data_IF_819875597938
#
_entry.id   IF_819875597938
#
_cell.length_a   1.000
_cell.length_b   1.000
_cell.length_c   1.000
_cell.angle_alpha   90.00
_cell.angle_beta   90.00
_cell.angle_gamma   90.00
#
_symmetry.space_group_name_H-M   'P 1'
#
loop_
_entity.id
_entity.type
_entity.pdbx_description
1 polymer ?
#
# COMPACT_ATOMS: atom_id res chain seq x y z
N UNK A 1 16.09 11.31 17.06
CA UNK A 1 14.68 11.45 16.92
C UNK A 1 14.52 9.97 16.69
N UNK A 2 14.32 9.26 17.87
CA UNK A 2 13.47 8.14 17.54
C UNK A 2 12.30 7.49 16.40
N UNK A 3 12.90 7.46 15.70
CA UNK A 3 12.04 6.05 14.53
C UNK A 3 11.39 5.37 15.42
N UNK A 4 10.42 5.02 16.39
CA UNK A 4 10.13 3.96 17.17
C UNK A 4 8.68 3.99 17.31
N UNK A 5 7.75 4.83 17.15
CA UNK A 5 6.31 4.22 17.18
C UNK A 5 5.82 4.04 15.76
N UNK A 6 6.04 2.69 15.39
CA UNK A 6 5.09 2.54 14.42
C UNK A 6 3.82 2.31 14.69
N UNK A 7 2.59 3.43 13.94
CA UNK A 7 1.34 3.69 14.18
C UNK A 7 0.92 1.96 13.80
N UNK A 8 0.77 1.11 14.89
CA UNK A 8 0.04 0.02 14.76
C UNK A 8 -1.59 0.08 14.47
N UNK A 9 -1.93 1.29 15.10
CA UNK A 9 -3.47 1.24 15.45
C UNK A 9 -4.06 2.08 13.09
N UNK A 10 -3.23 2.69 12.92
CA UNK A 10 -3.37 2.76 11.92
C UNK A 10 -3.23 2.12 10.74
N UNK A 11 -2.00 0.87 11.14
CA UNK A 11 -2.23 -0.30 10.70
C UNK A 11 -3.38 -1.23 10.76
N UNK A 12 -3.78 -1.60 11.55
CA UNK A 12 -4.69 -2.49 12.22
C UNK A 12 -6.30 -2.02 11.53
N UNK A 13 -6.69 -0.29 10.89
CA UNK A 13 -7.61 0.19 10.79
C UNK A 13 -7.27 -0.51 9.05
N UNK A 14 -6.06 0.30 8.34
CA UNK A 14 -6.41 -0.24 7.18
C UNK A 14 -6.29 -1.22 7.09
N UNK A 15 -5.65 -2.65 7.41
CA UNK A 15 -6.33 -3.68 7.12
C UNK A 15 -7.63 -3.82 7.40
N UNK A 16 -8.21 -3.63 8.13
CA UNK A 16 -9.87 -4.33 8.83
C UNK A 16 -10.09 -3.86 7.86
N UNK A 17 -10.18 -2.38 7.00
CA UNK A 17 -11.20 -1.83 6.25
C UNK A 17 -10.69 -2.67 4.99
N UNK A 18 -9.52 -2.90 4.26
CA UNK A 18 -8.94 -4.03 3.41
C UNK A 18 -10.11 -5.07 3.09
N UNK A 19 -9.83 -5.76 4.52
CA UNK A 19 -10.38 -7.36 4.63
C UNK A 19 -12.03 -7.16 4.44
N UNK A 20 -12.61 -5.84 5.40
CA UNK A 20 -14.00 -5.52 5.32
C UNK A 20 -14.61 -5.44 3.60
N UNK A 21 -13.45 -4.73 2.92
CA UNK A 21 -13.84 -4.42 1.31
C UNK A 21 -14.15 -5.68 0.38
N UNK A 22 -12.81 -6.60 0.75
CA UNK A 22 -12.86 -7.82 0.09
C UNK A 22 -14.10 -9.00 1.14
N UNK A 23 -14.51 -8.52 1.75
CA UNK A 23 -15.54 -9.79 2.29
C UNK A 23 -17.04 -9.46 1.60
N UNK A 24 -17.16 -7.75 1.30
CA UNK A 24 -17.98 -7.54 0.41
C UNK A 24 -17.83 -7.64 -1.50
N UNK A 25 -16.76 -8.34 -1.33
CA UNK A 25 -16.49 -8.39 -2.90
C UNK A 25 -16.35 -9.97 -3.08
N UNK A 26 -16.14 -10.82 -1.88
CA UNK A 26 -16.42 -12.10 -1.75
C UNK A 26 -18.27 -12.46 -1.39
N UNK A 27 -18.79 -11.72 -0.95
CA UNK A 27 -20.46 -11.74 -1.22
C UNK A 27 -21.32 -11.64 -2.49
N UNK A 28 -20.39 -10.88 -3.39
CA UNK A 28 -21.05 -10.17 -4.93
C UNK A 28 -20.42 -11.69 -6.20
N UNK A 29 -19.08 -12.00 -5.75
CA UNK A 29 -18.46 -12.59 -6.71
C UNK A 29 -17.60 -13.94 -6.38
N UNK A 30 -16.92 -14.48 -6.87
CA UNK A 30 -16.45 -15.90 -7.41
C UNK A 30 -14.90 -15.85 -5.99
N UNK A 31 -14.54 -14.72 -6.03
CA UNK A 31 -13.15 -14.20 -5.89
C UNK A 31 -13.44 -14.10 -3.52
N UNK A 32 -13.05 -15.64 -2.86
CA UNK A 32 -12.92 -15.24 -2.04
C UNK A 32 -12.36 -14.30 -0.95
N UNK A 33 -12.98 -13.78 0.29
CA UNK A 33 -12.60 -12.41 0.61
C UNK A 33 -10.98 -12.41 0.88
N UNK A 34 -10.15 -12.86 1.40
CA UNK A 34 -8.64 -12.99 1.79
C UNK A 34 -8.27 -13.00 0.53
N UNK A 35 -8.22 -12.82 -0.88
CA UNK A 35 -7.06 -12.64 -2.19
C UNK A 35 -7.58 -11.48 -2.60
N UNK A 36 -9.12 -11.18 -2.06
CA UNK A 36 -9.71 -9.89 -2.76
C UNK A 36 -9.34 -8.76 -1.74
N UNK A 37 -9.20 -8.75 -0.02
CA UNK A 37 -8.59 -8.09 0.51
C UNK A 37 -7.16 -7.72 0.19
N UNK A 38 -6.58 -8.59 0.16
CA UNK A 38 -5.22 -8.31 -0.59
C UNK A 38 -4.91 -7.20 -2.11
N UNK A 39 -5.79 -7.20 -2.86
CA UNK A 39 -5.82 -7.13 -3.93
C UNK A 39 -6.04 -5.56 -3.46
N UNK A 40 -7.22 -5.32 -3.00
CA UNK A 40 -7.75 -3.85 -2.22
C UNK A 40 -6.76 -3.25 -1.53
N UNK A 41 -5.68 -3.75 -0.91
CA UNK A 41 -4.87 -3.24 -0.08
C UNK A 41 -3.67 -2.60 -0.84
N UNK A 42 -2.70 -3.74 -2.27
CA UNK A 42 -2.82 -3.87 -3.14
C UNK A 42 -2.76 -2.35 -4.03
N UNK A 43 -4.22 -2.42 -4.32
CA UNK A 43 -4.82 -1.08 -5.64
C UNK A 43 -4.42 0.39 -4.49
N UNK A 44 -4.65 0.41 -2.85
CA UNK A 44 -4.24 1.37 -2.23
C UNK A 44 -2.81 1.81 -2.07
N UNK A 45 -1.81 1.01 -2.07
CA UNK A 45 -0.20 0.83 -1.55
C UNK A 45 0.40 1.29 -3.10
N UNK A 46 -0.46 0.76 -4.28
CA UNK A 46 0.49 1.43 -5.40
C UNK A 46 -0.27 2.31 -6.01
N UNK A 47 -1.57 2.94 -5.63
CA UNK A 47 -1.66 4.12 -5.76
C UNK A 47 -0.89 5.55 -5.16
N UNK A 48 -0.67 5.11 -3.75
CA UNK A 48 0.30 5.96 -2.70
C UNK A 48 1.93 5.71 -3.13
N UNK A 49 2.06 4.80 -4.18
CA UNK A 49 3.50 5.26 -4.97
C UNK A 49 3.10 6.47 -6.03
N UNK A 50 2.22 6.36 -6.48
CA UNK A 50 2.30 7.51 -7.66
C UNK A 50 2.16 8.82 -7.05
N UNK A 51 1.09 9.26 -5.90
CA UNK A 51 0.62 9.74 -5.74
C UNK A 51 2.28 10.75 -4.62
N UNK A 52 2.74 9.90 -4.33
CA UNK A 52 4.57 10.08 -3.54
C UNK A 52 5.64 10.25 -4.97
N UNK A 53 5.74 9.82 -5.93
CA UNK A 53 6.38 10.39 -6.72
C UNK A 53 5.95 11.68 -7.30
N UNK A 54 4.54 11.89 -7.85
CA UNK A 54 3.76 12.65 -8.14
C UNK A 54 4.31 14.19 -7.92
N UNK A 55 3.69 13.94 -6.11
CA UNK A 55 4.35 14.96 -5.57
C UNK A 55 5.47 15.70 -5.59
N UNK A 56 6.67 14.74 -5.82
CA UNK A 56 7.82 15.24 -5.67
C UNK A 56 8.62 15.84 -7.26
N UNK A 57 7.57 15.61 -8.37
CA UNK A 57 7.58 16.23 -9.46
C UNK A 57 7.66 17.62 -9.11
N UNK A 58 7.92 18.33 -9.74
CA UNK A 58 8.24 19.93 -10.24
C UNK A 58 6.86 20.40 -11.14
N UNK A 59 5.85 20.80 -10.81
CA UNK A 59 4.19 20.84 -10.59
C UNK A 59 3.36 19.94 -10.71
N UNK A 60 3.64 18.86 -9.56
CA UNK A 60 3.22 18.28 -8.93
C UNK A 60 1.88 18.93 -8.12
N UNK A 61 0.67 18.30 -7.83
CA UNK A 61 -0.59 19.27 -6.66
C UNK A 61 -0.18 19.70 -5.42
N UNK A 62 0.61 18.55 -4.58
CA UNK A 62 1.49 19.27 -3.26
C UNK A 62 2.78 19.19 -3.22
N UNK A 63 3.22 19.58 -4.65
CA UNK A 63 5.04 20.32 -4.48
C UNK A 63 5.67 20.82 -3.62
N UNK A 64 5.83 20.09 -2.48
CA UNK A 64 6.80 21.03 -1.62
C UNK A 64 7.91 21.14 -2.11
N UNK A 65 8.64 22.27 -2.66
CA UNK A 65 9.86 22.36 -3.37
C UNK A 65 11.26 22.44 -1.84
N UNK A 66 11.19 21.50 -1.20
CA UNK A 66 12.34 21.37 -0.43
C UNK A 66 12.81 20.05 -1.18
N UNK A 67 14.22 20.77 -1.41
CA UNK A 67 15.14 20.07 -2.48
C UNK A 67 16.50 19.62 -1.10
N UNK A 68 16.18 19.56 0.14
CA UNK A 68 17.07 19.13 0.76
C UNK A 68 18.26 17.36 0.04
N UNK A 69 19.39 17.76 0.38
CA UNK A 69 19.70 16.17 0.02
C UNK A 69 19.58 15.07 0.85
N UNK A 70 19.19 15.87 2.39
CA UNK A 70 18.85 14.68 3.38
C UNK A 70 17.26 14.33 3.04
N UNK A 71 16.70 15.04 2.53
CA UNK A 71 15.31 14.93 2.61
C UNK A 71 14.73 13.72 1.35
N UNK A 72 15.77 14.23 0.04
CA UNK A 72 15.77 12.77 -1.01
C UNK A 72 16.09 12.04 -0.42
N UNK A 73 17.28 11.54 0.20
CA UNK A 73 17.27 9.88 0.79
C UNK A 73 16.43 9.35 1.77
N UNK A 74 16.20 10.71 2.37
CA UNK A 74 15.05 9.48 3.19
C UNK A 74 13.45 9.37 2.52
N UNK A 75 13.23 10.06 1.72
CA UNK A 75 11.89 10.03 0.03
C UNK A 75 12.36 8.70 -0.20
N UNK A 76 13.96 8.57 -0.86
CA UNK A 76 14.07 7.11 -1.75
C UNK A 76 13.90 5.97 -0.66
N UNK A 77 14.35 6.17 0.45
CA UNK A 77 14.16 5.12 1.20
C UNK A 77 12.91 4.39 1.51
N UNK A 78 12.20 5.53 1.57
CA UNK A 78 10.44 5.36 2.37
C UNK A 78 10.22 4.75 0.95
N UNK A 79 10.05 5.17 -0.21
CA UNK A 79 9.00 5.10 -1.52
C UNK A 79 9.65 3.66 -1.76
N UNK A 80 11.27 3.04 -1.65
CA UNK A 80 11.65 2.14 -1.97
C UNK A 80 11.32 0.91 -1.24
N UNK A 81 10.62 1.06 0.39
CA UNK A 81 10.21 0.30 1.43
C UNK A 81 8.67 0.33 0.88
N UNK A 82 7.81 1.07 0.45
CA UNK A 82 6.70 1.19 0.27
C UNK A 82 6.73 0.07 -1.09
N UNK A 83 7.42 0.27 -1.94
CA UNK A 83 7.55 -0.52 -3.50
C UNK A 83 7.33 -1.79 -3.10
N UNK A 84 8.35 -2.58 -2.20
CA UNK A 84 8.31 -3.60 -1.26
C UNK A 84 7.30 -4.28 -0.93
N UNK A 85 6.47 -3.46 0.32
CA UNK A 85 5.54 -3.69 0.86
C UNK A 85 4.21 -3.88 -0.63
N UNK A 86 4.53 -3.50 -1.70
CA UNK A 86 2.88 -3.55 -2.91
C UNK A 86 3.57 -4.77 -3.26
N UNK A 87 4.48 -4.72 -3.51
CA UNK A 87 4.70 -6.25 -4.67
C UNK A 87 4.56 -7.44 -3.64
N UNK A 88 5.26 -7.37 -2.26
CA UNK A 88 5.08 -8.16 -1.30
C UNK A 88 3.43 -8.72 -1.31
N UNK A 89 2.54 -7.68 -0.98
CA UNK A 89 0.83 -8.09 -0.80
C UNK A 89 0.47 -8.27 -2.61
N UNK A 90 0.57 -7.92 -3.08
CA UNK A 90 0.18 -8.21 -4.57
C UNK A 90 0.91 -9.86 -4.47
N UNK A 91 2.01 -10.40 -4.33
CA UNK A 91 2.17 -11.69 -3.97
C UNK A 91 1.31 -12.49 -3.80
N UNK A 92 1.66 -12.33 -2.42
CA UNK A 92 0.54 -12.45 -1.43
C UNK A 92 -1.32 -12.95 -1.56
N UNK A 93 -1.92 -11.42 -2.71
CA UNK A 93 -2.69 -11.85 -3.41
C UNK A 93 -3.10 -13.29 -4.14
N UNK A 94 -2.11 -13.25 -4.68
CA UNK A 94 -1.79 -14.29 -5.75
C UNK A 94 -1.79 -15.72 -5.28
N UNK A 95 -0.94 -15.69 -4.42
CA UNK A 95 -0.69 -16.80 -3.80
C UNK A 95 -1.90 -17.97 -3.05
N UNK A 96 -2.39 -16.76 -2.20
CA UNK A 96 -3.79 -16.87 -1.68
C UNK A 96 -4.26 -17.05 -2.38
N UNK A 97 -4.73 -16.82 -3.41
CA UNK A 97 -5.91 -16.95 -4.94
C UNK A 97 -5.65 -18.27 -5.14
N UNK A 98 -4.20 -18.69 -5.47
CA UNK A 98 -3.83 -19.65 -6.20
C UNK A 98 -4.18 -20.88 -5.09
N UNK A 99 -4.41 -20.87 -3.89
CA UNK A 99 -4.67 -21.56 -2.95
C UNK A 99 -6.58 -21.88 -2.89
N UNK A 100 -6.94 -20.30 -2.74
CA UNK A 100 -8.59 -20.68 -2.47
C UNK A 100 -9.14 -20.99 -3.68
N UNK A 101 -9.00 -21.02 -4.91
CA UNK A 101 -8.64 -21.66 -6.20
C UNK A 101 -8.96 -22.96 -6.55
N UNK A 102 -8.63 -23.68 -5.77
CA UNK A 102 -8.01 -25.46 -6.07
C UNK A 102 -8.89 -26.37 -4.78
#
# INVERSE_FOLDING_TARGET
>A
MEMNDIDFKALFVGLAVCFSIGAVIDYFTVLHWLPAGFFVMFAILFNGVFISIEDREPGGWDHVGNNSPMADAQFKKMLRVQKLCTLVVLILGFVTYAYTSN
#
